data_IF_040909128122
#
_entry.id   IF_040909128122
#
_cell.length_a   1.000
_cell.length_b   1.000
_cell.length_c   1.000
_cell.angle_alpha   90.00
_cell.angle_beta   90.00
_cell.angle_gamma   90.00
#
_symmetry.space_group_name_H-M   'P 1'
#
loop_
_entity.id
_entity.type
_entity.pdbx_description
1 polymer ?
#
# COMPACT_ATOMS: atom_id res chain seq x y z
N UNK A 1 -17.22 12.70 27.43
CA UNK A 1 -17.23 11.92 26.67
C UNK A 1 -16.17 11.93 25.33
N UNK A 2 -15.39 10.55 25.50
CA UNK A 2 -15.39 10.19 24.46
C UNK A 2 -16.06 9.52 23.32
N UNK A 3 -16.25 10.50 22.45
CA UNK A 3 -17.44 9.30 21.20
C UNK A 3 -16.99 9.15 19.90
N UNK A 4 -17.00 7.83 19.40
CA UNK A 4 -16.94 7.17 18.52
C UNK A 4 -17.28 7.95 17.35
N UNK A 5 -16.75 8.21 16.49
CA UNK A 5 -17.79 8.54 15.05
C UNK A 5 -17.58 7.52 13.96
N UNK A 6 -18.77 7.06 14.16
CA UNK A 6 -19.46 5.86 13.02
C UNK A 6 -19.06 5.77 11.99
N UNK A 7 -19.67 7.23 11.61
CA UNK A 7 -18.92 7.83 10.10
C UNK A 7 -17.68 7.69 9.80
N UNK A 8 -16.74 7.71 10.33
CA UNK A 8 -15.41 7.85 9.96
C UNK A 8 -14.29 6.64 10.35
N UNK A 9 -15.08 5.94 11.43
CA UNK A 9 -14.13 4.96 11.95
C UNK A 9 -14.90 3.60 11.12
N UNK A 10 -13.80 3.11 10.57
CA UNK A 10 -14.52 1.51 9.68
C UNK A 10 -13.26 0.17 10.35
N UNK A 11 -14.00 -0.62 10.56
CA UNK A 11 -12.72 -1.65 11.10
C UNK A 11 -12.42 -2.60 10.26
N UNK A 12 -11.22 -2.51 10.51
CA UNK A 12 -9.95 -3.96 9.60
C UNK A 12 -9.75 -5.51 10.88
N UNK A 13 -10.23 -6.57 10.53
CA UNK A 13 -9.65 -7.56 11.73
C UNK A 13 -9.07 -8.09 11.20
N UNK A 14 -7.58 -8.33 11.81
CA UNK A 14 -6.63 -9.39 11.79
C UNK A 14 -6.69 -10.35 12.43
N UNK A 15 -6.22 -11.61 11.86
CA UNK A 15 -6.62 -12.78 12.95
C UNK A 15 -6.06 -13.94 12.41
N UNK A 16 -5.41 -14.77 12.90
CA UNK A 16 -4.55 -16.32 12.74
C UNK A 16 -5.84 -17.17 12.10
N UNK A 17 -6.47 -17.31 12.79
CA UNK A 17 -8.14 -18.12 12.43
C UNK A 17 -9.28 -17.33 12.27
N UNK A 18 -10.02 -17.40 10.76
CA UNK A 18 -11.19 -17.17 10.53
C UNK A 18 -12.81 -17.06 11.36
N UNK A 19 -12.79 -17.83 12.41
CA UNK A 19 -13.49 -18.23 13.17
C UNK A 19 -13.36 -17.60 14.52
N UNK A 20 -14.75 -16.83 14.50
CA UNK A 20 -15.26 -16.48 15.75
C UNK A 20 -14.59 -14.69 16.29
N UNK A 21 -15.33 -13.84 15.63
CA UNK A 21 -14.86 -12.51 16.21
C UNK A 21 -16.25 -11.84 16.11
N UNK A 22 -16.40 -11.27 17.79
CA UNK A 22 -17.84 -10.35 17.49
C UNK A 22 -17.49 -8.88 17.42
N UNK A 23 -17.62 -8.54 15.82
CA UNK A 23 -17.53 -6.78 15.50
C UNK A 23 -18.20 -6.06 16.45
N UNK A 24 -17.65 -4.73 16.72
CA UNK A 24 -18.06 -4.07 17.39
C UNK A 24 -19.70 -3.48 16.69
N UNK A 25 -20.66 -3.38 17.36
CA UNK A 25 -22.24 -3.00 16.55
C UNK A 25 -22.01 -1.55 16.07
N UNK A 26 -22.70 -1.91 15.13
CA UNK A 26 -22.64 -0.22 14.33
C UNK A 26 -21.80 -0.15 13.42
N UNK A 27 -20.08 -0.71 13.62
CA UNK A 27 -19.70 -0.41 12.33
C UNK A 27 -19.77 -1.55 11.46
N UNK A 28 -19.06 -1.41 10.07
CA UNK A 28 -18.80 -2.41 8.80
C UNK A 28 -17.45 -2.81 9.02
N UNK A 29 -17.48 -3.75 8.95
CA UNK A 29 -15.96 -4.73 8.82
C UNK A 29 -15.73 -4.72 7.24
N UNK A 30 -14.13 -3.84 6.83
CA UNK A 30 -13.78 -3.89 5.65
C UNK A 30 -12.65 -5.26 5.17
N UNK A 31 -12.57 -5.63 4.33
CA UNK A 31 -11.50 -6.92 3.95
C UNK A 31 -10.34 -6.00 3.52
N UNK A 32 -10.86 -4.70 3.29
CA UNK A 32 -9.12 -4.07 2.77
C UNK A 32 -9.71 -2.15 3.11
N UNK A 33 -9.09 -1.76 3.21
CA UNK A 33 -8.85 -0.22 3.42
C UNK A 33 -7.39 0.40 3.27
N UNK A 34 -7.82 1.84 2.62
CA UNK A 34 -6.40 2.81 2.34
C UNK A 34 -6.40 3.65 3.53
N UNK A 35 -5.15 3.36 3.82
CA UNK A 35 -4.89 4.27 5.27
C UNK A 35 -3.70 4.95 4.93
N UNK A 36 -3.35 6.28 5.04
CA UNK A 36 -2.57 7.44 4.60
C UNK A 36 -1.54 7.02 3.10
N UNK A 37 -2.45 6.44 2.18
CA UNK A 37 -1.94 6.20 1.14
C UNK A 37 -1.29 4.55 0.64
N UNK A 38 -1.58 3.78 1.87
CA UNK A 38 -1.05 2.16 1.56
C UNK A 38 -2.61 1.53 1.92
N UNK A 39 -2.39 0.34 1.15
CA UNK A 39 -3.98 -0.22 1.22
C UNK A 39 -3.45 -1.61 2.29
N UNK A 40 -4.58 -1.78 2.88
CA UNK A 40 -4.48 -2.83 3.87
C UNK A 40 -5.15 -3.51 3.84
N UNK A 41 -5.30 -4.85 3.42
CA UNK A 41 -6.04 -6.12 3.35
C UNK A 41 -6.09 -6.98 5.09
N UNK A 42 -7.09 -7.31 4.88
CA UNK A 42 -7.25 -7.93 6.64
C UNK A 42 -6.57 -9.65 7.13
N UNK A 43 -5.99 -10.08 5.29
CA UNK A 43 -5.20 -11.15 5.67
C UNK A 43 -3.87 -10.64 5.46
N UNK A 44 -3.14 -9.03 5.40
CA UNK A 44 -1.94 -8.77 5.32
C UNK A 44 -1.20 -8.91 4.51
N UNK A 45 -1.60 -9.53 3.91
CA UNK A 45 -1.00 -10.11 2.24
C UNK A 45 -0.22 -8.82 1.32
N UNK A 46 -1.09 -7.73 1.49
CA UNK A 46 -0.02 -6.32 0.98
C UNK A 46 -0.25 -6.92 -0.66
N UNK A 47 -0.91 -7.90 -1.45
CA UNK A 47 -1.00 -8.26 -2.59
C UNK A 47 -1.71 -6.83 -3.00
N UNK A 48 -3.25 -6.69 -2.78
CA UNK A 48 -3.62 -5.32 -3.43
C UNK A 48 -2.73 -4.16 -3.26
N UNK A 49 -1.75 -3.58 -2.59
CA UNK A 49 -1.35 -2.87 -2.31
C UNK A 49 0.01 -2.46 -3.13
N UNK A 50 0.73 -3.83 -3.25
CA UNK A 50 1.63 -3.99 -4.27
C UNK A 50 1.33 -3.63 -5.73
N UNK A 51 0.87 -4.51 -6.15
CA UNK A 51 -0.42 -4.56 -7.55
C UNK A 51 -0.43 -3.24 -8.01
N UNK A 52 -1.13 -1.86 -7.35
CA UNK A 52 -1.28 -0.69 -7.66
C UNK A 52 -0.17 -0.07 -7.41
N UNK A 53 0.87 -0.07 -6.17
CA UNK A 53 2.41 0.05 -6.38
C UNK A 53 2.90 0.09 -7.53
N UNK A 54 2.98 -1.60 -7.83
CA UNK A 54 3.24 -1.99 -9.16
C UNK A 54 2.98 -1.10 -10.41
N UNK A 55 1.86 -0.76 -10.60
CA UNK A 55 1.01 -0.41 -12.09
C UNK A 55 1.45 1.33 -11.18
N UNK A 56 1.60 2.14 -10.45
CA UNK A 56 2.33 3.21 -10.70
C UNK A 56 4.01 3.19 -10.89
N UNK A 57 4.62 2.23 -10.17
CA UNK A 57 6.06 2.15 -10.68
C UNK A 57 6.25 1.70 -12.24
N UNK A 58 5.22 1.24 -12.97
CA UNK A 58 5.75 0.85 -14.44
C UNK A 58 5.62 1.97 -15.11
N UNK A 59 4.70 2.91 -14.45
CA UNK A 59 3.80 4.03 -15.33
C UNK A 59 5.44 4.94 -15.33
N UNK A 60 6.16 5.24 -13.87
CA UNK A 60 7.52 5.72 -13.48
C UNK A 60 8.52 5.31 -14.20
N UNK A 61 8.48 4.25 -14.72
CA UNK A 61 9.75 3.77 -15.24
C UNK A 61 9.63 3.98 -16.66
N UNK A 62 8.76 4.11 -17.26
CA UNK A 62 8.62 4.39 -18.94
C UNK A 62 8.74 5.79 -18.70
N UNK A 63 8.35 7.03 -18.22
CA UNK A 63 8.95 8.20 -18.22
C UNK A 63 10.28 8.35 -17.95
N UNK A 64 10.71 7.19 -16.85
CA UNK A 64 12.57 7.64 -16.87
C UNK A 64 13.09 7.17 -18.02
N UNK A 65 12.54 6.32 -19.07
CA UNK A 65 12.94 5.19 -19.72
C UNK A 65 12.77 6.34 -21.32
N UNK A 66 11.98 6.85 -21.05
CA UNK A 66 11.50 8.09 -22.07
C UNK A 66 12.53 9.34 -21.91
N UNK A 67 12.54 9.45 -20.77
CA UNK A 67 14.09 11.20 -20.32
C UNK A 67 14.95 10.48 -20.97
N UNK A 68 15.65 9.13 -20.60
CA UNK A 68 17.24 8.81 -20.64
C UNK A 68 17.40 8.39 -22.24
N UNK A 69 16.02 8.55 -23.11
CA UNK A 69 15.83 8.43 -25.06
C UNK A 69 15.83 10.18 -25.39
N UNK A 70 15.87 10.59 -24.81
CA UNK A 70 15.75 12.28 -25.52
C UNK A 70 16.29 13.13 -24.65
N UNK A 71 16.72 12.96 -23.13
CA UNK A 71 17.70 13.71 -22.50
C UNK A 71 19.23 12.97 -21.90
N UNK A 72 19.90 13.57 -21.07
CA UNK A 72 20.72 13.32 -20.21
C UNK A 72 20.87 12.08 -19.28
N UNK A 73 21.54 11.46 -19.15
CA UNK A 73 21.01 10.48 -18.08
C UNK A 73 21.45 11.01 -16.71
N UNK A 74 21.62 12.02 -16.50
CA UNK A 74 21.99 12.62 -14.73
C UNK A 74 20.06 13.21 -14.81
N UNK A 75 19.53 13.47 -15.68
CA UNK A 75 18.01 13.74 -15.66
C UNK A 75 17.12 12.48 -15.26
N UNK A 76 17.54 11.39 -16.24
CA UNK A 76 16.56 10.28 -15.80
C UNK A 76 16.66 9.66 -14.33
N UNK A 77 18.37 9.89 -13.99
CA UNK A 77 18.80 9.40 -12.45
C UNK A 77 17.93 10.35 -11.39
N UNK A 78 17.82 11.45 -11.71
CA UNK A 78 17.19 12.49 -10.84
C UNK A 78 15.82 12.00 -10.77
N UNK A 79 14.68 11.54 -12.55
CA UNK A 79 13.88 11.60 -12.15
C UNK A 79 13.20 9.78 -11.59
N UNK A 80 14.38 9.26 -11.36
CA UNK A 80 14.26 7.84 -10.70
C UNK A 80 14.14 8.10 -9.44
N UNK A 81 15.35 8.69 -8.49
CA UNK A 81 14.87 9.03 -7.07
C UNK A 81 13.63 9.85 -6.81
N UNK A 82 13.18 10.51 -7.67
CA UNK A 82 11.96 11.41 -7.56
C UNK A 82 10.72 10.42 -7.79
N UNK A 83 10.79 9.92 -8.81
CA UNK A 83 9.60 9.01 -9.04
C UNK A 83 9.99 7.85 -8.69
N UNK A 84 10.45 6.82 -8.82
CA UNK A 84 10.22 5.25 -8.06
C UNK A 84 10.58 5.35 -6.80
N UNK A 85 11.71 5.88 -6.71
CA UNK A 85 12.65 5.56 -5.12
C UNK A 85 11.77 6.41 -4.04
N UNK A 86 11.00 7.33 -4.14
CA UNK A 86 10.15 7.82 -3.23
C UNK A 86 9.03 6.96 -2.58
N UNK A 87 8.35 6.30 -4.03
CA UNK A 87 7.10 5.72 -3.82
C UNK A 87 7.41 4.15 -3.06
N UNK A 88 8.57 3.72 -3.21
CA UNK A 88 8.69 2.55 -3.25
C UNK A 88 9.44 2.58 -1.83
N UNK A 89 10.17 3.51 -1.25
CA UNK A 89 10.83 3.44 -0.11
C UNK A 89 9.79 3.71 1.21
N UNK A 90 8.28 4.57 1.10
CA UNK A 90 7.52 5.15 1.75
C UNK A 90 6.68 3.80 1.87
N UNK A 91 6.23 3.47 1.31
CA UNK A 91 5.52 1.86 2.24
C UNK A 91 6.80 0.65 2.20
N UNK A 92 7.93 1.11 2.30
CA UNK A 92 8.61 -0.48 2.06
C UNK A 92 8.35 -0.76 3.75
N UNK A 93 8.39 0.48 4.88
CA UNK A 93 8.53 0.35 6.52
C UNK A 93 7.21 -0.46 6.55
N UNK A 94 5.99 -0.31 5.84
CA UNK A 94 4.94 -0.62 6.22
C UNK A 94 5.02 -2.46 5.86
N UNK A 95 5.01 -2.70 4.42
CA UNK A 95 4.85 -4.22 3.83
C UNK A 95 6.35 -5.09 3.88
N UNK A 96 7.36 -4.57 4.04
CA UNK A 96 8.77 -4.85 3.82
C UNK A 96 9.08 -6.12 4.92
N UNK A 97 8.17 -6.12 6.26
CA UNK A 97 8.95 -7.74 7.04
C UNK A 97 7.69 -8.48 6.78
N UNK A 98 6.79 -8.66 5.86
CA UNK A 98 6.00 -9.96 5.54
C UNK A 98 7.02 -11.17 5.76
N UNK A 99 6.14 -11.96 6.41
CA UNK A 99 6.81 -13.29 6.34
C UNK A 99 7.01 -14.27 5.77
N UNK A 100 7.96 -14.58 4.98
CA UNK A 100 8.11 -15.61 3.82
C UNK A 100 7.10 -16.44 4.18
N UNK A 101 5.50 -16.46 4.23
CA UNK A 101 5.12 -17.95 3.86
C UNK A 101 4.50 -18.07 2.68
N UNK A 102 5.15 -19.13 2.18
CA UNK A 102 5.39 -20.18 0.46
C UNK A 102 4.43 -19.25 -0.21
N UNK A 103 4.95 -18.85 -1.33
CA UNK A 103 4.67 -18.81 -2.55
C UNK A 103 3.71 -20.20 -3.07
#
# INVERSE_FOLDING_TARGET
>A
DLALNERKTQQLIFTASRNNYDPLPQLSIADSTKYLGITIDSTLSWTPHVDHLIKKLSSSVYVIRRMNQIGDSQTAKIAYFALFESHLRYGLVAWGGQPRTYI
#
